data_IF_482831477173
#
_entry.id   IF_482831477173
#
_cell.length_a   1.000
_cell.length_b   1.000
_cell.length_c   1.000
_cell.angle_alpha   90.00
_cell.angle_beta   90.00
_cell.angle_gamma   90.00
#
_symmetry.space_group_name_H-M   'P 1'
#
loop_
_entity.id
_entity.type
_entity.pdbx_description
1 polymer ?
#
# COMPACT_ATOMS: atom_id res chain seq x y z
N UNK A 1 22.48 -14.31 22.55
CA UNK A 1 23.26 -13.15 22.57
C UNK A 1 21.57 -12.21 22.43
N UNK A 2 22.02 -11.42 23.85
CA UNK A 2 21.48 -10.27 24.15
C UNK A 2 20.92 -9.35 22.86
N UNK A 3 19.88 -9.29 22.14
CA UNK A 3 19.59 -8.19 21.06
C UNK A 3 20.08 -7.21 21.62
N UNK A 4 20.88 -6.07 21.08
CA UNK A 4 20.72 -4.83 21.50
C UNK A 4 19.48 -3.40 20.56
N UNK A 5 19.45 -2.95 20.67
CA UNK A 5 18.67 -1.80 19.70
C UNK A 5 19.41 -1.69 18.57
N UNK A 6 21.03 -0.98 18.39
CA UNK A 6 21.77 -0.81 16.91
C UNK A 6 21.64 -2.28 16.73
N UNK A 7 21.71 -3.51 16.91
CA UNK A 7 21.79 -4.46 15.86
C UNK A 7 20.44 -4.86 15.68
N UNK A 8 19.42 -4.57 16.03
CA UNK A 8 18.03 -4.63 15.85
C UNK A 8 18.11 -3.67 14.69
N UNK A 9 17.80 -2.41 14.88
CA UNK A 9 17.80 -1.34 13.39
C UNK A 9 18.72 -1.79 12.58
N UNK A 10 20.13 -2.54 12.59
CA UNK A 10 20.15 -3.17 11.46
C UNK A 10 19.81 -3.68 10.83
N UNK A 11 19.21 -5.52 11.71
CA UNK A 11 18.34 -6.22 10.82
C UNK A 11 17.17 -5.67 10.57
N UNK A 12 16.51 -4.76 10.83
CA UNK A 12 15.15 -4.32 10.41
C UNK A 12 15.65 -3.45 8.98
N UNK A 13 16.33 -2.64 9.03
CA UNK A 13 17.22 -1.99 7.61
C UNK A 13 17.52 -2.87 6.31
N UNK A 14 18.20 -3.95 6.65
CA UNK A 14 18.92 -5.02 5.75
C UNK A 14 17.72 -5.73 4.94
N UNK A 15 16.42 -6.14 5.90
CA UNK A 15 15.42 -6.85 5.76
C UNK A 15 14.51 -5.85 4.90
N UNK A 16 14.79 -4.48 5.00
CA UNK A 16 13.29 -3.66 4.89
C UNK A 16 13.98 -3.17 3.12
N UNK A 17 15.57 -3.54 2.67
CA UNK A 17 16.32 -2.97 1.59
C UNK A 17 15.24 -3.54 0.41
N UNK A 18 15.12 -4.51 0.77
CA UNK A 18 14.84 -5.14 -0.71
C UNK A 18 12.98 -5.46 -0.79
N UNK A 19 12.30 -4.92 0.18
CA UNK A 19 10.91 -4.40 0.07
C UNK A 19 11.05 -2.85 -0.15
N UNK A 20 11.48 -2.13 0.45
CA UNK A 20 11.35 -0.94 -0.36
C UNK A 20 11.82 -0.96 -1.88
N UNK A 21 12.61 -1.43 -2.40
CA UNK A 21 12.96 -2.09 -3.88
C UNK A 21 11.43 -2.32 -4.68
N UNK A 22 11.09 -3.43 -3.88
CA UNK A 22 9.45 -3.59 -4.08
C UNK A 22 8.27 -3.09 -4.26
N UNK A 23 8.46 -2.11 -3.44
CA UNK A 23 7.52 -0.91 -3.42
C UNK A 23 7.19 -0.26 -4.24
N UNK A 24 8.82 0.70 -4.23
CA UNK A 24 8.73 1.35 -5.28
C UNK A 24 8.57 0.84 -6.52
N UNK A 25 8.92 -0.21 -6.72
CA UNK A 25 9.22 -1.25 -8.06
C UNK A 25 6.98 -1.48 -8.26
N UNK A 26 6.44 -1.44 -7.60
CA UNK A 26 5.16 -1.58 -7.50
C UNK A 26 4.86 -0.27 -7.93
N UNK A 27 4.83 0.94 -7.59
CA UNK A 27 4.88 2.03 -8.25
C UNK A 27 5.19 2.40 -8.77
N UNK A 28 6.40 2.19 -9.30
CA UNK A 28 6.66 2.11 -11.14
C UNK A 28 6.02 1.42 -11.97
N UNK A 29 4.98 0.49 -11.93
CA UNK A 29 4.58 -0.11 -12.81
C UNK A 29 3.32 1.05 -13.09
N UNK A 30 3.04 1.47 -12.25
CA UNK A 30 1.45 2.00 -13.11
C UNK A 30 1.98 3.45 -13.51
N UNK A 31 3.61 3.63 -13.33
CA UNK A 31 4.26 5.14 -14.08
C UNK A 31 4.67 4.41 -15.32
N UNK A 32 5.08 3.46 -15.54
CA UNK A 32 5.58 2.71 -16.64
C UNK A 32 4.31 3.10 -18.03
N UNK A 33 2.66 2.48 -17.44
CA UNK A 33 1.95 2.23 -17.87
C UNK A 33 1.38 4.04 -18.71
N UNK A 34 1.50 4.82 -18.12
CA UNK A 34 1.40 6.08 -18.20
C UNK A 34 2.37 6.69 -18.77
N UNK A 35 3.64 6.64 -18.99
CA UNK A 35 4.75 6.47 -20.07
C UNK A 35 4.25 6.79 -21.36
N UNK A 36 3.96 5.09 -21.01
CA UNK A 36 3.75 4.95 -22.91
C UNK A 36 2.84 5.38 -23.30
N UNK A 37 1.67 5.45 -22.72
CA UNK A 37 0.53 5.40 -23.15
C UNK A 37 0.30 7.11 -23.86
N UNK A 38 1.17 8.38 -22.99
CA UNK A 38 1.42 9.17 -22.92
C UNK A 38 1.98 9.50 -24.72
N UNK A 39 2.55 8.74 -25.28
CA UNK A 39 3.37 8.77 -26.15
C UNK A 39 2.56 8.38 -27.74
N UNK A 40 1.15 7.82 -26.81
CA UNK A 40 0.22 7.30 -28.29
C UNK A 40 -0.87 8.57 -28.24
N UNK A 41 -1.69 8.42 -27.25
CA UNK A 41 -2.82 10.02 -27.15
C UNK A 41 -2.66 10.14 -25.56
N UNK A 42 -3.57 11.15 -26.18
CA UNK A 42 -3.67 12.16 -24.04
C UNK A 42 -5.05 11.77 -23.80
N UNK A 43 -6.14 11.28 -24.57
CA UNK A 43 -7.33 10.49 -24.05
C UNK A 43 -6.87 8.94 -24.09
N UNK A 44 -6.07 8.45 -24.32
CA UNK A 44 -5.67 6.94 -23.86
C UNK A 44 -5.04 7.42 -22.13
N UNK A 45 -4.20 8.37 -22.18
CA UNK A 45 -3.65 8.60 -20.53
C UNK A 45 -4.99 9.09 -19.45
N UNK A 46 -5.75 9.94 -20.11
CA UNK A 46 -7.09 10.52 -18.97
C UNK A 46 -7.58 9.64 -19.08
N UNK A 47 -8.18 8.35 -20.16
CA UNK A 47 -8.95 6.98 -19.47
C UNK A 47 -8.21 6.29 -18.81
N UNK A 48 -6.64 5.84 -18.98
CA UNK A 48 -5.89 4.86 -17.72
C UNK A 48 -5.90 5.63 -16.55
N UNK A 49 -5.62 6.86 -16.36
CA UNK A 49 -5.70 7.41 -15.17
C UNK A 49 -6.95 7.77 -14.37
N UNK A 50 -8.07 7.45 -15.18
CA UNK A 50 -9.20 7.61 -14.37
C UNK A 50 -9.70 5.78 -14.08
N UNK A 51 -9.64 4.81 -15.07
CA UNK A 51 -9.71 3.72 -14.80
C UNK A 51 -8.86 2.98 -13.58
N UNK A 52 -7.78 3.20 -13.42
CA UNK A 52 -6.67 2.82 -12.32
C UNK A 52 -7.06 3.63 -11.16
N UNK A 53 -7.82 4.85 -10.85
CA UNK A 53 -8.27 5.74 -10.21
C UNK A 53 -9.60 4.25 -9.14
N UNK A 54 -10.18 4.31 -10.44
CA UNK A 54 -11.32 3.51 -10.15
C UNK A 54 -11.36 1.74 -9.51
N UNK A 55 -10.13 1.70 -10.29
CA UNK A 55 -9.46 0.15 -9.81
C UNK A 55 -9.05 0.06 -8.89
N UNK A 56 -8.29 1.37 -8.30
CA UNK A 56 -7.20 1.16 -7.08
C UNK A 56 -8.08 0.94 -5.61
N UNK A 57 -8.96 1.46 -5.49
CA UNK A 57 -9.49 1.03 -4.09
C UNK A 57 -10.39 -0.32 -4.30
N UNK A 58 -10.49 -1.08 -5.04
CA UNK A 58 -10.81 -2.65 -4.85
C UNK A 58 -9.59 -3.44 -4.78
N UNK A 59 -8.26 -2.75 -5.53
CA UNK A 59 -6.88 -3.47 -5.70
C UNK A 59 -6.50 -3.68 -4.51
N UNK A 60 -6.56 -2.42 -3.99
CA UNK A 60 -6.30 -2.16 -2.51
C UNK A 60 -6.83 -3.00 -1.03
N UNK A 61 -7.94 -2.94 -1.47
CA UNK A 61 -8.78 -3.65 -0.26
C UNK A 61 -8.31 -5.29 -0.68
N UNK A 62 -8.44 -5.81 -1.50
CA UNK A 62 -7.88 -7.26 -1.57
C UNK A 62 -6.22 -6.97 -0.98
N UNK A 63 -5.63 -6.42 -1.34
CA UNK A 63 -4.07 -6.58 -1.05
C UNK A 63 -3.82 -6.64 0.61
N UNK A 64 -5.15 -5.54 1.21
CA UNK A 64 -4.98 -5.02 2.93
C UNK A 64 -5.31 -6.71 3.20
N UNK A 65 -6.00 -7.49 2.88
CA UNK A 65 -6.31 -8.59 3.18
C UNK A 65 -5.14 -9.73 3.29
N UNK A 66 -4.16 -9.44 2.03
CA UNK A 66 -2.92 -10.88 1.97
C UNK A 66 -2.08 -10.13 3.15
N UNK A 67 -1.88 -9.02 3.33
CA UNK A 67 -1.56 -8.50 4.78
C UNK A 67 -1.63 -9.08 6.13
N UNK A 68 -2.45 -9.97 5.93
CA UNK A 68 -2.16 -11.08 7.62
C UNK A 68 -1.16 -12.03 7.61
N UNK A 69 -0.99 -12.61 6.22
CA UNK A 69 -0.24 -13.83 5.94
C UNK A 69 1.04 -13.82 6.34
N UNK A 70 1.43 -12.81 6.39
CA UNK A 70 3.06 -12.65 6.62
C UNK A 70 2.80 -12.53 8.22
N UNK A 71 2.80 -12.01 9.36
CA UNK A 71 2.48 -11.83 10.56
C UNK A 71 1.88 -13.03 11.10
N UNK A 72 1.19 -13.99 10.54
CA UNK A 72 0.50 -15.03 11.06
C UNK A 72 1.23 -16.28 10.74
N UNK A 73 1.94 -16.19 9.50
CA UNK A 73 3.33 -17.73 9.47
C UNK A 73 4.47 -17.11 10.13
N UNK A 74 4.85 -15.60 10.62
CA UNK A 74 5.98 -15.36 11.34
C UNK A 74 5.28 -16.09 12.74
N UNK A 75 4.36 -16.02 13.39
CA UNK A 75 3.93 -16.28 14.37
C UNK A 75 4.21 -18.57 14.64
N UNK A 76 3.55 -18.94 13.53
CA UNK A 76 3.66 -20.02 13.57
C UNK A 76 5.26 -20.51 13.51
N UNK A 77 6.05 -20.03 12.90
CA UNK A 77 7.53 -19.95 12.99
C UNK A 77 7.99 -19.77 14.55
N UNK A 78 7.55 -18.33 14.68
CA UNK A 78 8.07 -18.36 16.06
C UNK A 78 7.88 -19.25 17.12
N UNK A 79 6.96 -19.88 17.02
CA UNK A 79 6.60 -21.34 17.93
C UNK A 79 7.42 -22.49 17.31
N UNK A 80 8.05 -22.21 16.34
CA UNK A 80 8.81 -23.72 15.76
C UNK A 80 7.99 -24.38 15.26
N UNK A 81 6.69 -24.27 14.97
CA UNK A 81 5.53 -24.73 14.11
C UNK A 81 5.36 -24.64 12.70
N UNK A 82 5.54 -25.49 12.25
CA UNK A 82 5.15 -25.24 10.67
C UNK A 82 3.94 -25.47 10.11
N UNK A 83 2.98 -24.97 10.19
CA UNK A 83 1.63 -25.11 9.75
C UNK A 83 1.37 -25.09 7.79
N UNK A 84 1.87 -26.06 7.19
CA UNK A 84 1.67 -25.90 6.01
C UNK A 84 0.39 -25.87 5.24
N UNK A 85 -0.77 -25.50 5.58
CA UNK A 85 -1.64 -25.26 5.18
C UNK A 85 -2.11 -23.22 5.32
N UNK A 86 -0.98 -23.12 5.94
CA UNK A 86 -1.73 -21.39 6.07
C UNK A 86 -1.69 -20.87 4.47
N UNK A 87 -0.20 -21.35 3.54
CA UNK A 87 -0.95 -20.99 2.39
C UNK A 87 -1.75 -21.31 1.53
N UNK A 88 -2.18 -22.95 1.58
CA UNK A 88 -3.52 -22.88 0.84
C UNK A 88 -4.50 -22.42 1.14
N UNK A 89 -4.92 -22.09 2.84
CA UNK A 89 -5.91 -21.60 2.99
C UNK A 89 -6.20 -20.12 3.14
N UNK A 90 -4.88 -19.25 2.99
CA UNK A 90 -5.04 -17.92 2.49
C UNK A 90 -5.40 -17.97 1.17
N UNK A 91 -4.98 -18.86 -0.01
CA UNK A 91 -5.04 -18.82 -1.25
C UNK A 91 -7.00 -19.08 -1.36
N UNK A 92 -7.49 -19.96 -0.73
CA UNK A 92 -9.12 -20.68 -0.65
C UNK A 92 -9.83 -19.02 -0.32
N UNK A 93 -9.17 -18.39 0.96
CA UNK A 93 -10.01 -17.05 1.07
C UNK A 93 -9.79 -16.07 0.05
N UNK A 94 -8.88 -15.76 -0.67
CA UNK A 94 -8.64 -14.36 -1.52
C UNK A 94 -9.53 -14.98 -2.34
N UNK A 95 -9.37 -16.75 -3.21
CA UNK A 95 -10.43 -16.89 -4.56
C UNK A 95 -11.91 -16.69 -4.01
N UNK A 96 -12.26 -16.78 -2.89
CA UNK A 96 -13.48 -16.26 -2.23
C UNK A 96 -13.95 -14.70 -2.55
N UNK A 97 -13.04 -13.87 -2.03
CA UNK A 97 -12.83 -12.13 -1.91
C UNK A 97 -12.91 -12.24 -3.82
N UNK A 98 -11.76 -12.61 -4.03
CA UNK A 98 -11.86 -12.40 -5.44
C UNK A 98 -13.02 -12.35 -6.51
N UNK A 99 -14.12 -13.16 -6.17
CA UNK A 99 -15.50 -13.44 -6.61
C UNK A 99 -16.21 -12.14 -6.14
N UNK A 100 -16.25 -12.02 -5.10
CA UNK A 100 -16.86 -10.53 -4.60
C UNK A 100 -16.05 -9.16 -5.08
N UNK A 101 -14.69 -9.45 -5.14
CA UNK A 101 -14.15 -8.07 -6.65
C UNK A 101 -14.32 -8.28 -7.99
N UNK A 102 -14.30 -9.45 -8.49
CA UNK A 102 -15.02 -9.61 -9.90
C UNK A 102 -16.73 -8.90 -10.10
N UNK A 103 -17.34 -9.13 -9.06
CA UNK A 103 -19.01 -8.74 -9.10
C UNK A 103 -18.58 -7.22 -8.80
N UNK A 104 -17.62 -6.43 -7.95
CA UNK A 104 -17.79 -5.18 -7.77
C UNK A 104 -17.38 -4.49 -9.02
N UNK A 105 -16.49 -5.34 -9.95
CA UNK A 105 -15.68 -4.53 -11.06
C UNK A 105 -17.12 -4.59 -11.97
N UNK A 106 -17.75 -5.90 -11.90
CA UNK A 106 -18.46 -5.28 -13.33
C UNK A 106 -19.90 -4.61 -12.45
N UNK A 107 -20.05 -4.56 -11.14
CA UNK A 107 -21.30 -3.58 -11.36
C UNK A 107 -20.23 -1.94 -11.57
N UNK A 108 -19.53 -1.83 -11.62
CA UNK A 108 -18.68 -0.66 -11.53
C UNK A 108 -18.78 -0.28 -13.14
N UNK A 109 -18.80 -1.26 -14.15
CA UNK A 109 -18.58 -1.14 -14.78
C UNK A 109 -20.37 -0.94 -15.79
N UNK A 110 -21.58 -1.29 -15.25
CA UNK A 110 -22.40 -1.07 -15.73
C UNK A 110 -22.67 0.08 -14.82
N UNK A 111 -22.23 0.78 -13.56
CA UNK A 111 -22.24 2.37 -13.06
C UNK A 111 -21.67 3.64 -13.66
N UNK A 112 -20.24 3.00 -14.80
CA UNK A 112 -19.81 3.83 -15.64
C UNK A 112 -20.53 5.07 -16.59
N UNK A 113 -22.02 5.12 -16.96
CA UNK A 113 -22.76 6.30 -17.32
C UNK A 113 -23.13 6.89 -16.33
N UNK A 114 -23.60 6.46 -14.92
CA UNK A 114 -23.52 7.48 -13.84
C UNK A 114 -22.44 8.48 -13.30
N UNK A 115 -21.25 8.35 -13.56
CA UNK A 115 -20.24 9.12 -13.37
C UNK A 115 -20.13 10.42 -14.36
N UNK A 116 -21.07 10.22 -15.63
CA UNK A 116 -20.79 11.29 -16.60
C UNK A 116 -19.62 11.82 -16.80
N UNK A 117 -18.49 10.85 -17.40
CA UNK A 117 -17.53 11.09 -18.19
C UNK A 117 -17.43 11.64 -19.12
N UNK A 118 -16.58 12.06 -19.57
CA UNK A 118 -16.41 12.65 -21.32
C UNK A 118 -16.86 11.34 -22.17
N UNK A 119 -17.40 11.76 -23.17
CA UNK A 119 -18.06 10.22 -24.42
C UNK A 119 -17.07 9.88 -24.64
N UNK A 120 -15.86 10.89 -25.18
CA UNK A 120 -14.81 10.00 -25.93
C UNK A 120 -14.06 9.46 -25.32
N UNK A 121 -13.77 9.36 -23.42
CA UNK A 121 -13.28 8.60 -22.95
C UNK A 121 -13.24 7.14 -22.34
N UNK A 122 -15.02 7.42 -21.93
CA UNK A 122 -15.67 6.36 -21.39
C UNK A 122 -16.06 5.47 -21.74
N UNK A 123 -15.99 4.84 -23.95
CA UNK A 123 -15.85 3.75 -23.93
C UNK A 123 -14.46 2.74 -23.46
N UNK A 124 -13.50 3.78 -23.86
CA UNK A 124 -11.70 3.63 -23.21
C UNK A 124 -11.77 3.40 -21.95
N UNK A 125 -12.08 3.55 -20.96
CA UNK A 125 -12.50 3.36 -19.56
C UNK A 125 -13.13 1.81 -19.60
N UNK A 126 -13.60 1.71 -20.16
CA UNK A 126 -14.85 0.58 -20.37
C UNK A 126 -13.77 -0.90 -20.79
N UNK A 127 -13.50 -0.07 -21.60
CA UNK A 127 -12.29 -1.56 -22.69
C UNK A 127 -11.23 -1.75 -21.85
N UNK A 128 -10.81 -0.81 -20.78
CA UNK A 128 -9.31 -1.07 -19.59
C UNK A 128 -9.84 -1.77 -18.55
N UNK A 129 -11.35 -1.53 -18.10
CA UNK A 129 -11.66 -2.54 -17.06
C UNK A 129 -12.20 -3.79 -17.25
N UNK A 130 -12.44 -3.82 -18.65
CA UNK A 130 -12.99 -5.27 -18.55
C UNK A 130 -11.92 -6.57 -19.05
N UNK A 131 -10.54 -5.47 -19.19
CA UNK A 131 -9.63 -6.43 -19.58
C UNK A 131 -8.41 -6.73 -17.92
N UNK A 132 -8.44 -5.12 -17.87
CA UNK A 132 -7.36 -4.91 -16.90
C UNK A 132 -7.73 -5.44 -15.43
N UNK A 133 -9.27 -5.10 -14.94
CA UNK A 133 -10.04 -5.25 -13.49
C UNK A 133 -9.33 -6.89 -13.38
N UNK A 134 -9.34 -8.42 -14.02
CA UNK A 134 -9.53 -9.13 -13.77
C UNK A 134 -8.15 -9.75 -13.37
N UNK A 135 -6.90 -9.01 -13.87
CA UNK A 135 -5.83 -9.15 -13.19
C UNK A 135 -5.26 -8.68 -11.97
N UNK A 136 -6.45 -8.07 -11.05
CA UNK A 136 -6.57 -7.73 -10.03
C UNK A 136 -6.48 -9.42 -9.04
N UNK A 137 -6.82 -10.65 -9.73
CA UNK A 137 -7.00 -11.84 -8.76
C UNK A 137 -5.01 -12.40 -9.44
N UNK A 138 -4.70 -12.22 -10.15
CA UNK A 138 -3.65 -12.64 -9.66
C UNK A 138 -2.18 -11.59 -9.20
N UNK A 139 -2.49 -10.56 -8.77
CA UNK A 139 -1.96 -9.24 -8.45
C UNK A 139 -2.04 -10.13 -6.83
N UNK A 140 -3.40 -9.99 -6.15
CA UNK A 140 -3.27 -10.72 -5.18
C UNK A 140 -2.61 -11.91 -4.50
N UNK A 141 -2.83 -12.82 -5.61
CA UNK A 141 -2.19 -14.15 -5.13
C UNK A 141 -1.13 -14.08 -5.36
N UNK A 142 -0.31 -13.22 -5.99
CA UNK A 142 1.07 -12.48 -5.78
C UNK A 142 1.47 -12.30 -4.91
N UNK A 143 0.73 -11.30 -4.05
CA UNK A 143 1.00 -11.06 -2.86
C UNK A 143 1.12 -11.69 -1.73
N UNK A 144 -0.10 -12.76 -1.67
CA UNK A 144 0.20 -14.00 -0.59
C UNK A 144 1.37 -14.79 -0.69
N UNK A 145 2.12 -15.05 -1.85
CA UNK A 145 3.29 -16.10 -2.14
C UNK A 145 4.48 -15.02 -1.22
N UNK A 146 4.36 -13.57 -1.92
CA UNK A 146 5.44 -12.49 -1.36
C UNK A 146 5.00 -12.82 0.32
N UNK A 147 4.13 -12.34 0.73
CA UNK A 147 3.97 -12.57 2.53
C UNK A 147 4.01 -13.83 3.18
N UNK A 148 3.97 -14.95 2.25
CA UNK A 148 4.58 -15.92 2.98
C UNK A 148 5.83 -16.07 2.68
N UNK A 149 6.72 -15.66 1.31
CA UNK A 149 8.13 -15.77 1.72
C UNK A 149 8.70 -14.53 2.93
N UNK A 150 8.46 -13.29 2.60
CA UNK A 150 8.70 -12.81 3.63
C UNK A 150 8.37 -13.53 5.45
N UNK A 151 7.68 -13.74 5.34
CA UNK A 151 7.70 -14.38 7.16
C UNK A 151 8.65 -15.87 7.56
N UNK A 152 9.08 -15.86 6.14
CA UNK A 152 10.35 -17.12 6.09
C UNK A 152 11.62 -16.30 5.62
N UNK A 153 12.12 -14.89 5.86
CA UNK A 153 13.47 -14.16 5.29
C UNK A 153 14.05 -14.12 4.28
N UNK A 154 12.65 -14.98 3.13
CA UNK A 154 12.96 -15.07 1.77
C UNK A 154 12.44 -13.84 0.79
N UNK A 155 12.32 -12.68 1.21
CA UNK A 155 12.22 -11.52 0.56
C UNK A 155 12.55 -11.36 -0.90
N UNK A 156 14.08 -11.39 -0.92
CA UNK A 156 14.78 -10.84 -2.12
C UNK A 156 14.01 -11.24 -3.36
N UNK A 157 13.85 -12.60 -3.55
CA UNK A 157 13.55 -12.77 -4.78
C UNK A 157 12.09 -12.47 -5.16
N UNK A 158 11.11 -11.89 -4.32
CA UNK A 158 9.81 -11.65 -4.36
C UNK A 158 9.88 -10.42 -5.19
N UNK A 159 10.55 -9.70 -4.41
CA UNK A 159 10.74 -8.20 -5.30
C UNK A 159 11.53 -8.27 -6.11
N UNK A 160 12.73 -8.69 -6.14
CA UNK A 160 13.24 -8.30 -7.49
C UNK A 160 12.42 -8.79 -8.90
N UNK A 161 11.53 -10.04 -8.55
CA UNK A 161 10.39 -10.18 -9.68
C UNK A 161 9.74 -9.30 -10.13
N UNK A 162 8.84 -8.29 -8.99
CA UNK A 162 8.70 -6.85 -9.12
C UNK A 162 9.90 -6.59 -10.43
N UNK A 163 10.52 -5.81 -9.77
CA UNK A 163 11.39 -5.07 -10.82
C UNK A 163 12.13 -5.43 -12.03
N UNK A 164 12.00 -6.43 -12.13
CA UNK A 164 11.71 -7.31 -13.92
C UNK A 164 10.67 -7.53 -14.14
N UNK A 165 9.65 -7.57 -13.82
CA UNK A 165 8.45 -7.75 -14.32
C UNK A 165 8.03 -6.35 -15.07
N UNK A 166 8.47 -4.96 -14.28
CA UNK A 166 8.10 -3.78 -14.73
C UNK A 166 8.70 -3.73 -16.05
N UNK A 167 10.17 -4.12 -16.09
CA UNK A 167 10.54 -3.80 -17.24
C UNK A 167 9.72 -4.25 -18.68
N UNK A 168 9.37 -5.77 -18.47
CA UNK A 168 8.59 -6.66 -19.32
C UNK A 168 7.84 -5.73 -19.41
N UNK A 169 6.42 -5.10 -18.42
CA UNK A 169 5.27 -4.55 -18.52
C UNK A 169 6.06 -3.28 -19.68
N UNK A 170 6.49 -2.35 -19.54
CA UNK A 170 7.07 -1.53 -19.96
C UNK A 170 7.26 -2.03 -21.55
N UNK A 171 7.95 -2.74 -22.06
CA UNK A 171 8.27 -4.02 -23.45
C UNK A 171 6.84 -4.00 -23.84
N UNK A 172 6.21 -4.68 -23.10
CA UNK A 172 5.00 -5.36 -23.51
C UNK A 172 3.50 -3.89 -23.91
N UNK A 173 3.63 -2.99 -23.24
CA UNK A 173 3.09 -1.75 -23.39
C UNK A 173 3.11 -1.16 -24.78
N UNK A 174 4.94 -1.39 -25.31
CA UNK A 174 5.09 -0.48 -26.29
C UNK A 174 4.74 -1.23 -27.40
N UNK A 175 4.51 -2.95 -27.20
CA UNK A 175 4.52 -3.48 -28.27
C UNK A 175 3.17 -3.71 -28.55
N UNK A 176 2.15 -3.51 -27.43
CA UNK A 176 0.74 -3.70 -27.91
C UNK A 176 0.00 -2.64 -28.07
N UNK A 177 0.43 -1.33 -27.35
CA UNK A 177 -0.07 -0.36 -27.72
C UNK A 177 0.21 0.31 -29.20
N UNK A 178 1.45 0.16 -29.66
CA UNK A 178 1.41 0.21 -30.99
C UNK A 178 1.55 -0.45 -31.97
N UNK A 179 1.57 -1.78 -31.58
CA UNK A 179 1.26 -2.87 -32.70
C UNK A 179 2.42 -2.91 -33.48
N UNK A 180 3.71 -3.11 -32.64
CA UNK A 180 5.07 -3.13 -32.90
C UNK A 180 5.31 -4.85 -33.04
N UNK A 181 6.33 -5.40 -33.88
CA UNK A 181 6.64 -7.08 -33.84
C UNK A 181 5.61 -7.14 -34.74
N UNK A 182 4.50 -7.01 -35.61
CA UNK A 182 3.47 -7.56 -36.14
C UNK A 182 2.52 -7.87 -35.49
N UNK A 183 2.29 -7.68 -34.52
CA UNK A 183 1.18 -7.74 -33.14
C UNK A 183 0.36 -6.35 -33.57
N UNK A 184 -1.36 -6.66 -33.53
CA UNK A 184 -2.34 -5.25 -34.01
C UNK A 184 -1.74 -3.74 -32.88
N UNK A 185 -2.30 -2.81 -33.11
CA UNK A 185 -2.24 -1.62 -32.87
C UNK A 185 -3.66 -1.74 -31.95
N UNK A 186 -3.37 -2.30 -30.41
CA UNK A 186 -4.61 -2.34 -29.74
C UNK A 186 -4.72 -1.05 -28.54
N UNK A 187 -4.12 0.04 -28.73
CA UNK A 187 -3.98 1.08 -27.95
C UNK A 187 -4.44 1.14 -26.06
N UNK A 188 -5.28 1.68 -25.84
CA UNK A 188 -5.39 0.99 -24.67
C UNK A 188 -6.00 -0.51 -23.99
N UNK A 189 -6.31 -0.96 -24.84
CA UNK A 189 -6.57 -2.77 -24.43
C UNK A 189 -5.21 -2.89 -24.43
N UNK A 190 -4.22 -2.86 -25.31
CA UNK A 190 -2.81 -3.07 -25.57
C UNK A 190 -2.13 -3.20 -23.88
N UNK A 191 -2.22 -1.69 -23.58
CA UNK A 191 -2.14 -1.71 -22.16
C UNK A 191 -2.18 -2.27 -20.77
N UNK A 192 -3.98 -2.78 -20.56
CA UNK A 192 -4.54 -3.46 -19.98
C UNK A 192 -4.32 -5.02 -20.43
N UNK A 193 -3.99 -5.51 -21.26
CA UNK A 193 -3.51 -6.81 -21.74
C UNK A 193 -2.00 -7.08 -21.01
N UNK A 194 -0.94 -5.97 -21.47
CA UNK A 194 0.05 -5.76 -20.46
C UNK A 194 0.07 -6.04 -19.34
N UNK A 195 -1.12 -5.05 -18.75
CA UNK A 195 -1.20 -5.56 -17.28
C UNK A 195 -1.42 -6.95 -16.75
N UNK A 196 -2.19 -7.16 -17.35
CA UNK A 196 -2.78 -9.10 -17.28
C UNK A 196 -1.50 -10.02 -17.35
N UNK A 197 -1.05 -9.62 -18.60
CA UNK A 197 -0.05 -10.81 -18.55
C UNK A 197 0.99 -10.75 -17.35
N UNK A 198 1.52 -9.71 -17.38
CA UNK A 198 2.57 -9.18 -16.64
C UNK A 198 2.28 -9.55 -14.99
N UNK A 199 0.99 -9.65 -14.89
CA UNK A 199 1.08 -9.50 -13.17
C UNK A 199 0.25 -11.30 -13.41
N UNK A 200 -0.41 -11.56 -14.00
CA UNK A 200 -0.21 -13.08 -14.43
C UNK A 200 0.84 -14.09 -14.20
N UNK A 201 1.98 -13.49 -14.71
CA UNK A 201 3.79 -14.38 -15.39
C UNK A 201 3.92 -13.95 -13.91
N UNK A 202 4.19 -12.98 -13.15
CA UNK A 202 4.50 -12.52 -11.46
C UNK A 202 3.91 -13.44 -10.82
N UNK A 203 2.68 -13.64 -11.03
CA UNK A 203 2.06 -14.77 -10.02
C UNK A 203 2.65 -16.20 -10.31
N UNK A 204 2.38 -16.49 -11.25
CA UNK A 204 2.54 -18.01 -11.81
C UNK A 204 4.18 -18.19 -11.02
N UNK A 205 5.22 -17.25 -11.81
CA UNK A 205 6.64 -17.36 -11.01
C UNK A 205 7.10 -17.78 -10.14
N UNK A 206 6.26 -16.51 -9.22
CA UNK A 206 6.50 -16.82 -7.28
C UNK A 206 5.79 -17.81 -6.86
N UNK A 207 4.66 -18.27 -7.72
CA UNK A 207 3.81 -19.34 -6.66
C UNK A 207 4.46 -20.49 -7.09
N UNK A 208 5.04 -21.16 -8.24
CA UNK A 208 6.16 -21.96 -8.70
C UNK A 208 7.35 -22.17 -7.61
N UNK A 209 7.81 -20.98 -7.44
CA UNK A 209 8.95 -20.79 -6.68
C UNK A 209 8.43 -21.19 -5.31
N UNK A 210 7.68 -20.56 -5.06
CA UNK A 210 7.00 -21.13 -3.21
C UNK A 210 6.79 -22.69 -3.35
N UNK A 211 6.16 -23.10 -3.83
CA UNK A 211 5.79 -24.38 -4.26
C UNK A 211 7.19 -25.21 -3.98
N UNK A 212 8.16 -24.41 -5.16
CA UNK A 212 9.66 -25.55 -4.94
C UNK A 212 10.17 -25.57 -3.72
N UNK A 213 9.62 -24.56 -3.11
CA UNK A 213 11.12 -24.44 -1.63
C UNK A 213 10.16 -25.05 -0.08
N UNK A 214 8.64 -24.76 -0.48
CA UNK A 214 8.20 -25.04 0.66
C UNK A 214 6.69 -26.46 0.20
N UNK A 215 6.75 -27.39 1.05
CA UNK A 215 5.89 -28.07 1.08
C UNK A 215 4.49 -27.25 1.77
N UNK A 216 3.55 -27.95 1.08
CA UNK A 216 2.39 -27.24 1.03
C UNK A 216 1.34 -28.38 1.46
N UNK A 217 0.50 -28.13 2.29
CA UNK A 217 -0.62 -28.65 2.39
C UNK A 217 -2.14 -28.15 2.02
N UNK A 218 -2.52 -28.62 0.77
CA UNK A 218 -3.64 -28.29 0.50
C UNK A 218 -4.92 -28.54 1.13
N UNK A 219 -4.74 -29.09 2.16
CA UNK A 219 -6.12 -29.13 2.94
C UNK A 219 -6.72 -27.64 3.66
N UNK A 220 -8.32 -28.32 3.28
CA UNK A 220 -8.79 -26.76 4.06
C UNK A 220 -9.05 -26.97 5.28
N UNK A 221 -8.60 -26.27 6.13
CA UNK A 221 -8.90 -25.92 7.51
C UNK A 221 -9.41 -25.10 8.22
N UNK A 222 -10.64 -25.02 8.15
CA UNK A 222 -11.92 -24.43 8.81
C UNK A 222 -11.41 -23.15 9.73
N UNK A 223 -10.69 -23.77 10.57
CA UNK A 223 -10.34 -22.64 11.70
C UNK A 223 -9.50 -20.87 10.91
N UNK A 224 -8.17 -22.09 10.63
CA UNK A 224 -7.36 -21.35 9.95
C UNK A 224 -8.12 -20.15 8.87
N UNK A 225 -8.72 -20.70 8.17
CA UNK A 225 -9.37 -20.17 7.47
C UNK A 225 -10.31 -18.91 8.05
N UNK A 226 -11.08 -19.11 8.96
CA UNK A 226 -12.16 -18.01 10.15
C UNK A 226 -10.80 -17.54 10.56
N UNK A 227 -9.48 -17.85 10.97
CA UNK A 227 -8.70 -16.55 11.16
C UNK A 227 -7.89 -15.95 10.72
N UNK A 228 -7.89 -16.39 9.37
CA UNK A 228 -7.05 -15.18 8.42
C UNK A 228 -8.09 -14.24 8.18
N UNK A 229 -9.39 -15.12 7.93
CA UNK A 229 -10.50 -13.74 7.85
C UNK A 229 -10.67 -13.08 8.58
N UNK A 230 -10.99 -13.33 9.58
CA UNK A 230 -11.36 -12.05 11.07
C UNK A 230 -9.95 -11.20 11.16
N UNK A 231 -8.75 -11.59 10.42
CA UNK A 231 -7.91 -11.09 10.63
C UNK A 231 -7.22 -10.02 9.50
N UNK A 232 -7.64 -10.92 8.25
CA UNK A 232 -7.36 -9.82 7.36
C UNK A 232 -8.34 -8.45 6.73
N UNK A 233 -9.47 -8.90 6.96
CA UNK A 233 -10.55 -8.47 6.43
C UNK A 233 -10.75 -6.84 7.59
N UNK A 234 -10.36 -6.34 8.64
CA UNK A 234 -9.84 -5.31 8.92
C UNK A 234 -8.93 -4.92 8.28
N UNK A 235 -7.93 -5.27 8.13
CA UNK A 235 -6.86 -5.01 7.51
C UNK A 235 -7.10 -4.02 6.08
N UNK A 236 -7.74 -4.95 5.57
CA UNK A 236 -8.38 -4.71 4.04
C UNK A 236 -9.53 -3.53 3.77
N UNK A 237 -10.46 -3.22 5.06
CA UNK A 237 -11.16 -2.38 4.95
C UNK A 237 -10.29 -1.07 5.73
N UNK A 238 -9.23 -0.86 6.59
CA UNK A 238 -8.78 0.02 6.79
C UNK A 238 -7.96 0.56 6.12
N UNK A 239 -7.11 -0.47 4.75
CA UNK A 239 -6.05 0.74 3.77
C UNK A 239 -7.59 1.05 2.58
N UNK A 240 -8.52 0.07 2.71
CA UNK A 240 -9.60 1.03 1.72
C UNK A 240 -10.16 2.45 1.73
N UNK A 241 -10.22 1.96 3.30
CA UNK A 241 -10.54 3.47 4.10
C UNK A 241 -9.66 4.78 3.83
N UNK A 242 -8.40 4.53 4.39
CA UNK A 242 -7.11 5.19 3.60
C UNK A 242 -7.40 5.78 1.78
N UNK A 243 -6.99 4.75 1.36
CA UNK A 243 -7.50 5.05 -0.43
C UNK A 243 -8.68 6.16 -0.61
N UNK A 244 -9.90 5.74 -0.16
CA UNK A 244 -10.72 6.75 -0.28
C UNK A 244 -10.21 7.98 0.56
N UNK A 245 -9.61 7.88 1.45
CA UNK A 245 -9.62 9.51 2.58
C UNK A 245 -8.69 10.27 1.36
N UNK A 246 -7.46 9.53 0.93
CA UNK A 246 -7.06 10.51 -0.13
C UNK A 246 -7.58 10.73 -1.29
N UNK A 247 -8.46 9.63 -2.22
CA UNK A 247 -9.26 10.42 -3.15
C UNK A 247 -9.87 11.05 -3.12
N UNK A 248 -10.87 11.35 -1.79
CA UNK A 248 -11.54 12.54 -1.29
C UNK A 248 -11.03 13.40 -0.93
N UNK A 249 -10.42 13.70 -0.33
CA UNK A 249 -9.19 14.88 -0.55
C UNK A 249 -8.93 15.62 -1.83
N UNK A 250 -8.71 14.66 -2.49
CA UNK A 250 -8.25 14.78 -4.43
C UNK A 250 -8.95 15.76 -5.03
N UNK A 251 -10.05 15.15 -4.85
CA UNK A 251 -11.58 15.63 -5.52
C UNK A 251 -12.21 17.03 -4.69
N UNK A 252 -11.90 16.63 -3.53
CA UNK A 252 -12.23 18.13 -3.07
C UNK A 252 -11.35 19.30 -3.43
N UNK A 253 -9.66 19.38 -3.34
CA UNK A 253 -8.49 20.32 -3.82
C UNK A 253 -9.35 20.37 -5.32
N UNK A 254 -9.72 19.42 -6.17
CA UNK A 254 -9.50 19.48 -7.71
C UNK A 254 -11.08 20.50 -7.58
N UNK A 255 -12.14 21.23 -6.81
CA UNK A 255 -13.31 21.36 -6.94
C UNK A 255 -12.63 23.31 -6.44
N UNK A 256 -11.30 23.75 -5.40
CA UNK A 256 -11.23 24.91 -5.37
C UNK A 256 -10.36 25.62 -6.41
N UNK A 257 -9.34 25.56 -6.81
CA UNK A 257 -8.54 25.96 -7.88
C UNK A 257 -8.06 25.50 -8.94
N UNK A 258 -7.90 25.51 -9.69
CA UNK A 258 -6.73 24.83 -11.08
C UNK A 258 -5.41 24.51 -10.49
N UNK A 259 -4.50 25.62 -9.62
CA UNK A 259 -2.99 25.69 -9.84
C UNK A 259 -3.12 24.63 -8.10
N UNK A 260 -4.00 24.95 -7.23
CA UNK A 260 -4.40 24.29 -5.99
C UNK A 260 -4.39 22.50 -6.36
N UNK A 261 -5.25 22.14 -7.55
CA UNK A 261 -5.44 20.80 -8.08
C UNK A 261 -3.94 20.42 -8.65
N UNK A 262 -3.21 20.89 -9.67
CA UNK A 262 -1.83 20.76 -10.04
C UNK A 262 -1.15 20.76 -8.83
N UNK A 263 -0.65 21.24 -7.98
CA UNK A 263 0.29 21.38 -7.34
C UNK A 263 -0.28 20.39 -5.91
N UNK A 264 -1.39 19.90 -5.84
CA UNK A 264 -1.43 18.65 -4.85
C UNK A 264 -1.12 17.44 -5.45
N UNK A 265 -1.47 17.58 -7.02
CA UNK A 265 -0.94 16.01 -8.19
C UNK A 265 0.60 15.71 -7.41
N UNK A 266 1.41 17.10 -7.71
CA UNK A 266 2.75 17.36 -7.66
C UNK A 266 3.29 16.76 -6.16
N UNK A 267 2.82 17.27 -5.53
CA UNK A 267 3.33 16.97 -3.75
C UNK A 267 2.82 15.84 -3.51
N UNK A 268 1.54 14.92 -3.90
CA UNK A 268 0.93 13.53 -2.97
C UNK A 268 1.80 12.63 -4.15
N UNK A 269 2.43 12.59 -5.32
CA UNK A 269 3.32 12.03 -5.94
C UNK A 269 4.56 12.06 -5.12
N UNK A 270 5.03 13.28 -4.71
CA UNK A 270 6.19 12.89 -3.87
C UNK A 270 6.14 12.35 -2.20
N UNK A 271 5.33 12.84 -1.61
CA UNK A 271 5.00 12.49 -0.89
C UNK A 271 4.61 11.08 -0.65
N UNK A 272 3.82 9.87 -1.95
CA UNK A 272 4.04 8.88 -2.40
C UNK A 272 5.63 8.06 -1.94
N UNK A 273 6.20 8.95 -2.76
CA UNK A 273 7.38 8.01 -3.16
C UNK A 273 8.30 7.76 -2.31
N UNK A 274 8.04 8.54 -0.92
CA UNK A 274 8.78 9.29 0.58
C UNK A 274 7.88 7.86 1.37
N UNK A 275 6.76 7.79 1.04
CA UNK A 275 5.71 6.47 1.87
C UNK A 275 6.25 5.25 1.52
N UNK A 276 6.96 4.96 0.33
CA UNK A 276 7.46 3.43 -0.06
C UNK A 276 8.67 3.13 0.91
N UNK A 277 9.28 4.02 1.80
CA UNK A 277 10.09 3.52 3.05
C UNK A 277 9.04 2.96 4.56
N UNK A 278 8.41 4.08 4.66
CA UNK A 278 7.90 3.56 5.88
C UNK A 278 7.10 2.30 5.82
N UNK A 279 6.40 2.38 4.78
CA UNK A 279 5.64 0.88 4.54
C UNK A 279 6.33 -0.39 4.52
N UNK A 280 7.44 -0.03 4.02
CA UNK A 280 8.64 -1.34 4.02
C UNK A 280 8.94 -1.81 5.61
N UNK A 281 9.46 -0.38 6.01
CA UNK A 281 9.84 -0.76 7.50
C UNK A 281 8.58 -1.22 8.28
N UNK A 282 6.91 -0.98 8.28
CA UNK A 282 6.48 -1.71 8.41
C UNK A 282 5.50 -3.09 8.61
N UNK A 283 5.99 -3.15 6.86
CA UNK A 283 5.99 -5.24 6.84
C UNK A 283 7.30 -5.82 7.46
N UNK A 284 7.85 -4.89 7.47
CA UNK A 284 9.49 -5.55 8.02
C UNK A 284 8.75 -5.76 9.62
N UNK A 285 8.61 -4.76 10.43
CA UNK A 285 8.03 -5.06 11.98
C UNK A 285 6.76 -6.05 12.17
N UNK A 286 5.94 -6.31 10.93
CA UNK A 286 5.02 -7.28 11.22
C UNK A 286 5.58 -8.37 10.98
N UNK A 287 6.61 -8.49 10.13
CA UNK A 287 6.89 -10.04 10.50
C UNK A 287 8.02 -10.23 11.54
N UNK A 288 8.72 -9.63 11.55
CA UNK A 288 9.54 -9.99 13.33
C UNK A 288 8.82 -9.58 14.91
N UNK A 289 8.12 -8.54 14.74
CA UNK A 289 6.88 -9.16 16.01
C UNK A 289 6.15 -10.08 16.32
N UNK A 290 5.48 -10.42 14.73
CA UNK A 290 4.87 -11.95 15.11
C UNK A 290 5.60 -12.77 15.45
N UNK A 291 7.03 -13.01 15.12
CA UNK A 291 7.70 -14.41 15.45
C UNK A 291 8.55 -13.91 16.74
N UNK A 292 8.40 -12.97 17.30
CA UNK A 292 8.54 -12.75 18.70
C UNK A 292 7.50 -12.86 19.63
N UNK A 293 6.31 -12.39 18.76
CA UNK A 293 5.03 -12.91 19.10
C UNK A 293 4.72 -14.32 19.54
N UNK A 294 4.60 -14.69 18.65
CA UNK A 294 5.16 -16.18 18.39
C UNK A 294 5.65 -17.28 19.30
N UNK A 295 7.11 -16.84 19.38
CA UNK A 295 7.95 -17.11 20.30
C UNK A 295 7.55 -16.98 22.22
N UNK A 296 6.45 -16.48 22.54
CA UNK A 296 6.12 -15.67 23.40
C UNK A 296 7.34 -14.85 24.48
N UNK A 297 8.92 -14.49 22.87
CA UNK A 297 9.12 -12.92 23.41
C UNK A 297 9.12 -11.62 23.68
N UNK A 298 8.82 -11.64 25.14
CA UNK A 298 8.06 -9.74 25.51
C UNK A 298 9.23 -9.08 25.25
N UNK A 299 10.39 -9.20 25.51
CA UNK A 299 11.54 -8.48 25.30
C UNK A 299 12.04 -8.61 23.87
N UNK A 300 12.07 -9.59 22.63
CA UNK A 300 12.17 -9.64 21.51
C UNK A 300 10.68 -8.42 20.82
N UNK A 301 9.56 -8.64 21.51
CA UNK A 301 8.39 -7.41 20.66
C UNK A 301 8.56 -6.15 21.09
N UNK A 302 9.23 -5.56 22.24
CA UNK A 302 9.35 -4.78 22.66
C UNK A 302 10.84 -4.10 21.67
N UNK A 303 11.76 -4.95 21.58
CA UNK A 303 13.31 -4.34 21.05
C UNK A 303 12.54 -4.16 19.96
N UNK A 304 11.84 -4.85 18.97
CA UNK A 304 11.57 -4.68 17.71
C UNK A 304 10.37 -3.44 16.99
N UNK A 305 9.93 -3.54 17.93
CA UNK A 305 8.59 -2.57 17.75
C UNK A 305 9.25 -1.56 18.30
N UNK A 306 10.11 -0.94 19.32
CA UNK A 306 11.07 0.31 19.18
C UNK A 306 12.09 0.56 18.61
N UNK A 307 12.68 -0.25 17.99
CA UNK A 307 13.92 -0.34 17.22
C UNK A 307 12.80 0.07 15.32
N UNK A 308 11.83 -0.46 15.33
CA UNK A 308 10.82 -0.32 13.82
C UNK A 308 10.79 1.63 13.93
N UNK A 309 9.69 1.88 15.03
CA UNK A 309 9.70 3.34 15.63
C UNK A 309 10.66 4.30 15.39
N UNK A 310 11.79 4.21 15.93
CA UNK A 310 13.13 4.62 15.93
C UNK A 310 13.69 5.37 14.84
N UNK A 311 13.63 3.89 13.97
CA UNK A 311 13.59 3.94 12.55
C UNK A 311 13.29 4.75 11.61
N UNK A 312 11.78 4.60 11.93
CA UNK A 312 11.04 5.49 11.07
C UNK A 312 11.20 7.31 11.05
N UNK A 313 10.82 6.86 12.76
CA UNK A 313 10.72 8.36 12.73
C UNK A 313 12.11 9.09 12.40
N UNK A 314 13.28 8.65 12.60
CA UNK A 314 14.57 9.24 12.35
C UNK A 314 14.68 9.51 10.38
N UNK A 315 14.07 8.81 9.63
CA UNK A 315 13.87 8.26 8.42
C UNK A 315 12.95 9.31 8.23
N UNK A 316 11.73 10.05 8.61
CA UNK A 316 10.72 10.65 7.94
C UNK A 316 10.83 12.08 8.56
N UNK A 317 11.85 12.35 10.10
CA UNK A 317 12.18 13.94 10.51
C UNK A 317 13.13 14.08 9.36
N UNK A 318 14.04 13.10 8.85
CA UNK A 318 15.27 13.80 7.69
C UNK A 318 14.62 14.00 6.16
N UNK A 319 13.11 13.08 5.96
CA UNK A 319 12.21 13.81 4.60
C UNK A 319 11.56 15.27 5.06
N UNK A 320 10.83 15.22 6.02
CA UNK A 320 10.55 16.57 6.47
C UNK A 320 11.78 17.43 6.68
N UNK A 321 12.78 17.11 7.21
CA UNK A 321 14.18 18.30 6.46
C UNK A 321 14.08 18.39 4.81
N UNK A 322 14.35 17.32 4.41
CA UNK A 322 14.80 17.59 2.86
C UNK A 322 13.53 18.44 2.34
N UNK A 323 12.46 18.35 2.66
CA UNK A 323 11.10 19.12 2.06
C UNK A 323 11.42 20.14 2.63
N UNK A 324 11.52 20.75 3.51
CA UNK A 324 11.52 21.85 3.94
C UNK A 324 12.89 22.48 3.72
N UNK A 325 13.90 22.20 3.57
CA UNK A 325 15.37 22.93 2.78
C UNK A 325 15.09 22.86 1.27
N UNK A 326 14.80 22.03 0.92
CA UNK A 326 14.92 22.26 -0.91
C UNK A 326 13.39 22.12 -1.51
N UNK A 327 12.45 23.06 -1.26
CA UNK A 327 11.31 22.45 -1.60
C UNK A 327 11.05 23.25 -3.32
N UNK A 328 11.54 24.13 -4.07
CA UNK A 328 11.97 24.31 -4.87
C UNK A 328 12.53 23.23 -5.97
N UNK A 329 13.69 22.81 -5.47
CA UNK A 329 14.78 21.76 -6.47
C UNK A 329 13.57 20.43 -6.13
N UNK A 330 12.87 19.88 -5.78
CA UNK A 330 11.75 19.06 -5.21
C UNK A 330 11.16 19.09 -6.44
N UNK A 331 10.31 20.49 -6.57
CA UNK A 331 8.98 20.59 -7.26
C UNK A 331 9.08 20.83 -8.42
N UNK A 332 10.74 21.38 -8.98
CA UNK A 332 11.08 21.66 -10.45
C UNK A 332 11.54 20.11 -11.22
N UNK A 333 11.43 18.93 -10.29
CA UNK A 333 11.69 17.72 -11.16
C UNK A 333 10.00 17.57 -11.57
N UNK A 334 9.38 18.23 -11.36
CA UNK A 334 8.22 18.16 -12.01
C UNK A 334 7.24 19.05 -13.17
N UNK A 335 7.79 19.77 -12.50
CA UNK A 335 7.48 21.25 -13.30
C UNK A 335 8.53 22.47 -13.65
N UNK A 336 8.65 23.50 -14.67
CA UNK A 336 8.79 24.29 -14.78
C UNK A 336 8.38 25.46 -14.82
N UNK A 337 6.82 25.15 -14.80
CA UNK A 337 6.08 27.09 -14.34
C UNK A 337 6.27 27.37 -12.80
N UNK A 338 6.59 28.49 -12.84
CA UNK A 338 6.96 29.15 -11.48
C UNK A 338 6.12 29.85 -10.43
N UNK A 339 4.81 29.78 -11.25
CA UNK A 339 3.45 29.75 -10.11
C UNK A 339 3.48 28.73 -9.32
N UNK A 340 3.35 27.30 -10.58
CA UNK A 340 3.13 25.96 -9.98
C UNK A 340 3.93 25.34 -8.79
N UNK A 341 5.23 25.73 -8.97
CA UNK A 341 6.77 25.56 -8.05
C UNK A 341 6.77 26.63 -6.75
N UNK A 342 5.91 28.08 -6.84
CA UNK A 342 5.90 28.57 -5.79
C UNK A 342 4.67 28.08 -4.93
N UNK A 343 3.65 28.19 -5.48
CA UNK A 343 2.63 27.34 -4.61
C UNK A 343 2.95 25.81 -4.18
N UNK A 344 3.27 24.56 -4.72
CA UNK A 344 3.50 23.47 -4.45
C UNK A 344 4.57 23.26 -3.71
N UNK A 345 5.83 24.24 -3.47
CA UNK A 345 6.53 24.36 -2.59
C UNK A 345 6.12 24.86 -0.85
N UNK A 346 5.03 25.73 -1.22
CA UNK A 346 4.36 26.32 0.12
C UNK A 346 3.36 25.24 0.59
N UNK A 347 3.04 23.89 -0.48
CA UNK A 347 2.09 22.94 0.62
C UNK A 347 3.17 22.04 0.80
N UNK A 348 4.50 21.69 0.51
CA UNK A 348 5.61 21.10 0.86
C UNK A 348 5.56 21.14 2.45
N UNK A 349 6.03 22.43 2.86
CA UNK A 349 5.78 22.09 4.40
C UNK A 349 4.73 21.32 5.28
N UNK A 350 3.70 21.86 4.86
CA UNK A 350 2.72 20.67 5.21
C UNK A 350 2.53 19.37 4.92
N UNK A 351 2.64 19.04 3.67
CA UNK A 351 3.80 17.82 3.56
C UNK A 351 4.74 17.05 4.61
N UNK A 352 5.61 17.94 4.94
CA UNK A 352 6.72 17.47 5.53
C UNK A 352 6.36 17.24 6.84
N UNK A 353 5.77 17.88 7.29
CA UNK A 353 5.37 17.70 8.63
C UNK A 353 4.25 16.02 8.70
N UNK A 354 3.06 16.63 7.93
CA UNK A 354 2.34 15.16 7.61
C UNK A 354 3.42 14.02 8.05
N UNK A 355 4.29 14.06 6.95
CA UNK A 355 4.94 12.84 6.69
C UNK A 355 5.56 12.12 8.11
N UNK A 356 5.72 12.54 9.40
CA UNK A 356 6.23 11.97 10.63
C UNK A 356 5.39 11.19 11.17
N UNK A 357 4.10 12.16 11.47
CA UNK A 357 2.73 10.94 12.23
C UNK A 357 2.35 9.89 11.31
N UNK A 358 2.60 9.64 10.17
CA UNK A 358 2.18 9.18 8.41
C UNK A 358 3.24 8.17 8.63
N UNK A 359 4.33 7.92 8.88
CA UNK A 359 5.55 7.25 8.71
C UNK A 359 5.56 6.16 10.46
N UNK A 360 5.09 7.14 11.32
CA UNK A 360 5.00 6.41 12.55
C UNK A 360 3.38 5.61 12.81
N UNK A 361 2.72 6.03 12.19
CA UNK A 361 0.66 5.62 12.24
C UNK A 361 1.12 3.94 11.35
N UNK A 362 2.10 3.87 10.11
CA UNK A 362 1.77 3.30 9.25
C UNK A 362 2.73 1.41 9.78
N UNK A 363 3.76 2.42 10.68
CA UNK A 363 4.64 1.51 11.84
C UNK A 363 4.09 0.53 12.56
N UNK A 364 3.20 1.41 13.26
CA UNK A 364 2.15 1.20 14.34
C UNK A 364 1.41 -0.27 13.91
N UNK A 365 0.87 0.37 12.93
CA UNK A 365 -0.09 -0.46 12.04
C UNK A 365 0.59 -2.35 11.65
N UNK A 366 1.83 -2.19 11.02
CA UNK A 366 3.10 -3.25 11.09
C UNK A 366 2.80 -3.85 11.93
N UNK A 367 3.59 -2.97 13.19
CA UNK A 367 3.57 -4.11 14.82
C UNK A 367 2.65 -4.46 15.37
N UNK A 368 1.11 -4.08 15.05
CA UNK A 368 -0.31 -4.00 15.81
C UNK A 368 -0.33 -5.53 14.94
N UNK A 369 -0.37 -5.36 13.27
CA UNK A 369 -0.66 -6.77 12.92
C UNK A 369 0.32 -7.95 13.32
N UNK A 370 1.20 -8.13 13.75
CA UNK A 370 2.44 -8.39 14.31
C UNK A 370 1.72 -9.16 15.46
N UNK A 371 1.26 -8.65 16.54
CA UNK A 371 0.35 -8.67 17.63
C UNK A 371 -1.02 -9.40 17.87
N UNK A 372 -1.35 -9.88 16.10
CA UNK A 372 -2.69 -9.76 15.52
C UNK A 372 -3.71 -8.71 16.40
N UNK A 373 -3.20 -7.62 16.77
CA UNK A 373 -4.37 -6.40 16.89
C UNK A 373 -4.57 -5.95 15.40
N UNK A 374 -5.51 -5.85 14.45
CA UNK A 374 -6.24 -5.30 13.76
C UNK A 374 -7.49 -4.54 14.08
N UNK A 375 -8.32 -5.04 14.39
CA UNK A 375 -9.87 -4.21 14.57
C UNK A 375 -9.89 -2.84 15.03
N UNK A 376 -9.04 -2.75 15.93
CA UNK A 376 -8.79 -1.02 16.58
C UNK A 376 -7.91 -0.24 16.00
N UNK A 377 -6.88 -0.49 15.55
CA UNK A 377 -6.12 0.02 14.11
C UNK A 377 -7.11 0.40 12.78
N UNK A 378 -7.99 -0.15 12.20
CA UNK A 378 -9.26 -0.18 11.71
C UNK A 378 -10.05 0.72 11.96
N UNK A 379 -10.66 0.67 13.52
CA UNK A 379 -11.66 2.39 13.61
C UNK A 379 -11.15 3.20 14.09
N UNK A 380 -9.66 3.28 14.52
CA UNK A 380 -9.20 4.71 14.65
C UNK A 380 -8.99 5.45 13.74
N UNK A 381 -8.32 4.63 12.30
CA UNK A 381 -8.31 5.06 11.18
C UNK A 381 -9.32 5.58 10.55
N UNK A 382 -11.01 4.93 10.45
CA UNK A 382 -12.03 5.38 9.98
C UNK A 382 -12.41 6.47 11.20
N UNK A 383 -12.42 6.96 12.41
CA UNK A 383 -12.68 7.84 12.94
C UNK A 383 -11.58 9.52 12.69
N UNK A 384 -10.30 8.96 12.79
CA UNK A 384 -9.87 10.31 12.92
C UNK A 384 -9.16 10.57 11.74
N UNK A 385 -9.80 9.48 10.32
CA UNK A 385 -9.61 10.65 9.03
C UNK A 385 -10.59 11.00 8.64
N UNK A 386 -11.83 10.04 8.52
CA UNK A 386 -13.11 10.78 8.36
C UNK A 386 -13.69 11.65 9.33
N UNK A 387 -14.02 12.04 10.41
CA UNK A 387 -14.49 12.77 11.67
C UNK A 387 -13.59 13.88 11.90
N UNK A 388 -12.59 13.37 12.02
CA UNK A 388 -11.22 14.49 12.30
C UNK A 388 -10.67 15.31 11.51
N UNK A 389 -9.58 14.53 10.72
CA UNK A 389 -8.93 15.02 9.43
C UNK A 389 -9.77 15.65 8.48
N UNK A 390 -10.51 14.58 7.65
CA UNK A 390 -11.10 15.66 6.52
C UNK A 390 -12.08 16.80 6.97
N UNK A 391 -12.88 16.67 8.28
CA UNK A 391 -13.60 18.00 8.82
C UNK A 391 -12.49 19.16 8.88
N UNK A 392 -11.94 18.58 9.87
CA UNK A 392 -10.86 19.71 10.16
C UNK A 392 -10.04 20.48 9.04
N UNK A 393 -9.72 19.69 7.93
CA UNK A 393 -9.06 20.34 7.00
C UNK A 393 -10.26 20.69 5.90
N UNK A 394 -11.20 20.73 5.52
CA UNK A 394 -12.05 21.55 4.72
C UNK A 394 -12.64 22.64 5.15
N UNK A 395 -12.77 22.97 6.32
CA UNK A 395 -12.92 23.99 7.27
C UNK A 395 -11.28 24.86 6.93
N UNK A 396 -10.25 24.64 7.68
CA UNK A 396 -9.08 25.21 7.27
C UNK A 396 -9.49 25.85 5.89
N UNK A 397 -9.39 24.93 4.94
CA UNK A 397 -9.18 24.84 3.75
C UNK A 397 -10.60 26.88 2.95
N UNK A 398 -12.20 26.13 3.60
CA UNK A 398 -12.62 26.64 3.12
C UNK A 398 -13.20 28.34 3.98
N UNK A 399 -13.03 28.52 5.28
CA UNK A 399 -13.58 28.86 6.89
C UNK A 399 -12.17 29.77 6.56
N UNK A 400 -10.68 29.18 6.76
CA UNK A 400 -9.54 30.22 6.80
C UNK A 400 -8.87 30.33 5.17
N UNK A 401 -9.06 29.96 4.72
CA UNK A 401 -8.98 30.44 3.07
C UNK A 401 -7.52 29.92 2.58
N UNK A 402 -7.01 28.75 3.23
CA UNK A 402 -5.72 28.00 3.27
C UNK A 402 -5.75 26.92 1.98
N UNK A 403 -7.34 26.69 1.54
CA UNK A 403 -7.35 25.90 0.13
C UNK A 403 -6.63 24.62 0.08
N UNK A 404 -5.95 24.36 -0.58
CA UNK A 404 -5.03 22.56 -0.45
C UNK A 404 -4.20 22.30 0.60
N UNK A 405 -3.73 23.36 1.12
CA UNK A 405 -2.95 23.70 2.77
C UNK A 405 -3.64 23.30 3.67
N UNK A 406 -4.71 23.77 3.76
CA UNK A 406 -5.81 23.63 4.75
C UNK A 406 -6.36 21.95 4.95
N UNK A 407 -6.65 21.27 3.62
CA UNK A 407 -6.52 19.91 3.96
C UNK A 407 -5.46 18.73 4.10
N UNK A 408 -4.47 19.24 3.57
CA UNK A 408 -2.98 18.60 4.37
C UNK A 408 -2.93 19.11 5.56
N UNK A 409 -3.13 19.98 6.59
CA UNK A 409 -3.05 20.80 7.91
C UNK A 409 -4.00 19.79 8.45
N UNK A 410 -5.23 19.23 7.74
CA UNK A 410 -5.93 18.44 8.70
C UNK A 410 -6.15 16.87 8.75
N UNK A 411 -4.99 16.45 7.23
CA UNK A 411 -4.45 15.16 7.54
C UNK A 411 -3.50 15.11 8.46
N UNK A 412 -2.53 15.64 8.98
CA UNK A 412 -1.06 16.15 9.32
C UNK A 412 -2.20 15.76 10.67
N UNK A 413 -3.32 16.57 11.20
CA UNK A 413 -3.58 16.43 13.00
C UNK A 413 -4.20 15.24 12.93
N UNK A 414 -5.30 14.71 11.55
CA UNK A 414 -5.58 13.47 11.92
C UNK A 414 -4.84 12.27 12.15
N UNK A 415 -3.84 12.24 11.27
CA UNK A 415 -2.46 11.09 11.45
C UNK A 415 -1.99 11.61 13.04
N UNK A 416 -1.60 12.68 13.71
CA UNK A 416 -0.99 12.84 14.36
C UNK A 416 -1.75 11.92 15.85
N UNK A 417 -3.03 12.63 15.76
CA UNK A 417 -3.57 12.17 16.81
C UNK A 417 -4.52 10.69 16.27
N UNK A 418 -4.02 9.61 15.50
CA UNK A 418 -4.43 8.50 14.99
C UNK A 418 -2.85 7.72 15.56
N UNK A 419 -2.01 8.59 15.34
CA UNK A 419 -0.83 7.43 15.67
C UNK A 419 -0.26 7.91 17.48
N UNK A 420 -1.28 8.96 18.28
CA UNK A 420 -1.29 9.06 19.64
C UNK A 420 -2.31 7.63 20.02
N UNK A 421 -3.13 7.20 19.10
CA UNK A 421 -4.36 6.21 19.20
C UNK A 421 -3.55 4.94 19.39
N UNK A 422 -3.19 4.33 18.17
CA UNK A 422 -2.49 3.69 18.15
C UNK A 422 -1.18 2.90 18.67
N UNK A 423 -0.58 4.34 19.54
CA UNK A 423 0.59 4.33 20.48
C UNK A 423 -0.55 3.47 22.22
N UNK A 424 -1.39 4.05 22.05
CA UNK A 424 -1.76 3.52 23.34
C UNK A 424 -2.46 2.24 23.01
N UNK A 425 -2.68 1.83 21.96
CA UNK A 425 -3.47 0.37 21.70
C UNK A 425 -2.26 -0.87 21.71
N UNK A 426 -1.22 0.14 21.09
CA UNK A 426 0.05 -1.29 21.23
C UNK A 426 0.22 -0.92 22.87
N UNK A 427 0.53 0.07 23.68
CA UNK A 427 1.12 0.14 24.91
C UNK A 427 -0.10 -1.32 25.25
N UNK A 428 -1.20 -1.17 25.34
CA UNK A 428 -2.37 -2.20 26.35
C UNK A 428 -2.58 -3.32 25.59
N UNK A 429 -1.94 -3.32 24.55
CA UNK A 429 -2.15 -5.01 23.53
C UNK A 429 -0.70 -5.34 24.42
N UNK A 430 0.20 -4.84 24.50
CA UNK A 430 1.64 -5.28 24.94
C UNK A 430 1.52 -5.66 26.64
N UNK A 431 0.94 -4.84 27.48
CA UNK A 431 0.38 -5.33 28.47
C UNK A 431 -0.05 -6.71 29.04
N UNK A 432 -1.11 -6.49 28.18
CA UNK A 432 -1.64 -7.90 27.78
C UNK A 432 -1.41 -9.17 27.54
N UNK A 433 -0.37 -9.12 26.81
CA UNK A 433 0.35 -10.23 26.52
C UNK A 433 1.27 -10.66 26.77
N UNK A 434 1.71 -9.20 28.20
CA UNK A 434 3.26 -9.49 29.12
C UNK A 434 2.48 -10.65 30.69
N UNK A 435 1.10 -9.82 30.83
CA UNK A 435 -0.08 -10.88 31.74
C UNK A 435 -0.31 -12.24 31.39
N UNK A 436 -0.49 -12.82 29.80
CA UNK A 436 -0.58 -13.78 29.61
C UNK A 436 0.57 -14.73 29.69
N UNK A 437 2.13 -14.04 28.97
CA UNK A 437 3.19 -14.91 28.54
C UNK A 437 3.84 -14.74 30.10
N UNK A 438 3.65 -14.51 31.28
CA UNK A 438 4.24 -14.91 32.21
C UNK A 438 3.66 -16.13 32.85
N UNK A 439 4.38 -17.56 33.26
CA UNK A 439 3.33 -18.18 34.22
C UNK A 439 3.31 -17.89 35.53
N UNK A 440 2.00 -18.01 35.68
CA UNK A 440 1.41 -17.87 37.44
C UNK A 440 2.95 -18.68 38.02
N UNK A 441 3.52 -18.22 38.58
CA UNK A 441 4.53 -18.63 39.71
C UNK A 441 3.98 -19.29 40.93
#
# INVERSE_FOLDING_TARGET
MKKTYLSTIKEIFLFSIPLIAGQVGQMLFGIGDIIVAGRYSNDVVAALGVANGLLAPLLMFGLGITFAVGPLTSQFRGKNERDKSIFANAHYLMLTVSVGLLVAIGALIVALPLFNFNPTITPLIKDYILIAGPSIIPAILFQISKEYLQAWDKNIFSNSLILFFNVINVGMNYIFIFGEFGFPEMGIKGAALATLISRTLMFVALFIYTKAKFEVDWSFNQLLFKRIYKFGIPIGLGTLSEVLMFSAVTVLIGKMSIIASASHNIVINLASCTFMIPLAISSAASVKVGKEYGAGSQQGILIYSLSSIIMVAIIMIGTCAMYLSFPDILVRFATDDPELISYSAGLLLYVGLFQIPDGIQVTLWGILRGLEETKHPMILSLIFNWCVGIPIGYWLATSKGMEAAGLWAGLAIGLTIMSVGLSCVFFFKFRVVKSTLVPMA
#
